data_IF_958806787293
#
_entry.id   IF_958806787293
#
_cell.length_a   1.000
_cell.length_b   1.000
_cell.length_c   1.000
_cell.angle_alpha   90.00
_cell.angle_beta   90.00
_cell.angle_gamma   90.00
#
_symmetry.space_group_name_H-M   'P 1'
#
loop_
_entity.id
_entity.type
_entity.pdbx_description
1 polymer ?
#
# COMPACT_ATOMS: atom_id res chain seq x y z
N UNK A 1 -7.08 22.57 -27.64
CA UNK A 1 -6.84 20.85 -28.54
C UNK A 1 -7.66 20.01 -27.93
N UNK A 2 -8.21 19.77 -28.76
CA UNK A 2 -9.53 18.53 -28.20
C UNK A 2 -9.06 16.81 -28.16
N UNK A 3 -9.47 16.04 -27.47
CA UNK A 3 -9.61 14.92 -26.97
C UNK A 3 -10.56 13.94 -26.70
N UNK A 4 -10.70 12.74 -27.09
CA UNK A 4 -11.51 12.00 -26.94
C UNK A 4 -12.14 11.48 -25.23
N UNK A 5 -10.34 11.26 -24.83
CA UNK A 5 -10.30 11.09 -23.34
C UNK A 5 -8.87 12.06 -22.64
N UNK A 6 -9.45 12.80 -21.68
CA UNK A 6 -8.71 13.47 -21.05
C UNK A 6 -8.31 12.29 -20.02
N UNK A 7 -6.98 12.10 -19.18
CA UNK A 7 -6.10 11.49 -18.01
C UNK A 7 -5.66 12.53 -17.39
N UNK A 8 -6.09 12.92 -16.03
CA UNK A 8 -5.88 13.84 -15.34
C UNK A 8 -5.36 12.84 -14.21
N UNK A 9 -3.62 13.07 -13.94
CA UNK A 9 -2.46 12.39 -13.20
C UNK A 9 -1.96 11.04 -13.90
N UNK A 10 -0.43 10.91 -13.14
CA UNK A 10 0.37 10.08 -14.00
C UNK A 10 0.25 8.63 -13.42
N UNK A 11 -0.45 8.54 -12.44
CA UNK A 11 -0.21 7.65 -11.24
C UNK A 11 -1.03 5.93 -11.65
N UNK A 12 -0.77 4.88 -11.56
CA UNK A 12 -0.87 4.02 -11.48
C UNK A 12 -2.59 3.72 -12.05
N UNK A 13 -3.61 4.37 -11.79
CA UNK A 13 -4.58 4.05 -12.27
C UNK A 13 -4.80 4.94 -13.47
N UNK A 14 -3.52 6.06 -13.62
CA UNK A 14 -3.93 7.47 -14.75
C UNK A 14 -3.56 6.75 -15.98
N UNK A 15 -2.15 6.16 -15.64
CA UNK A 15 -1.57 5.49 -16.93
C UNK A 15 -2.50 4.17 -17.12
N UNK A 16 -2.93 3.41 -16.93
CA UNK A 16 -3.42 2.56 -16.91
C UNK A 16 -4.60 2.94 -17.86
N UNK A 17 -5.23 3.61 -17.33
CA UNK A 17 -6.60 4.16 -18.20
C UNK A 17 -6.19 5.02 -19.35
N UNK A 18 -4.65 5.71 -19.44
CA UNK A 18 -4.36 6.38 -20.87
C UNK A 18 -4.29 5.38 -21.56
N UNK A 19 -3.25 3.96 -21.01
CA UNK A 19 -3.15 2.96 -21.90
C UNK A 19 -4.22 2.15 -22.57
N UNK A 20 -5.08 2.06 -21.75
CA UNK A 20 -6.60 0.84 -22.28
C UNK A 20 -7.56 1.76 -23.23
N UNK A 21 -7.56 2.91 -22.72
CA UNK A 21 -8.01 3.61 -23.69
C UNK A 21 -7.83 4.42 -25.10
N UNK A 22 -6.57 4.00 -25.07
CA UNK A 22 -5.55 4.23 -26.47
C UNK A 22 -5.41 2.88 -27.36
N UNK A 23 -5.56 1.74 -26.63
CA UNK A 23 -5.19 1.05 -27.27
C UNK A 23 -6.82 0.10 -27.61
N UNK A 24 -7.80 0.76 -27.10
CA UNK A 24 -9.47 0.76 -27.69
C UNK A 24 -9.66 2.11 -29.40
N UNK A 25 -8.60 2.47 -28.74
CA UNK A 25 -8.42 3.50 -30.31
C UNK A 25 -9.19 4.93 -29.62
N UNK A 26 -9.26 5.45 -28.68
CA UNK A 26 -9.80 6.52 -28.38
C UNK A 26 -8.37 7.60 -28.60
N UNK A 27 -8.60 8.61 -28.60
CA UNK A 27 -7.80 10.24 -28.42
C UNK A 27 -7.43 10.04 -27.16
N UNK A 28 -6.11 10.14 -26.57
CA UNK A 28 -6.16 10.15 -25.28
C UNK A 28 -4.70 11.50 -24.91
N UNK A 29 -5.05 11.99 -24.03
CA UNK A 29 -3.98 13.26 -23.27
C UNK A 29 -4.27 12.80 -21.78
N UNK A 30 -3.41 12.52 -21.69
CA UNK A 30 -2.50 12.19 -20.38
C UNK A 30 -1.37 13.63 -19.99
N UNK A 31 -2.85 14.39 -18.71
CA UNK A 31 -1.81 15.07 -18.13
C UNK A 31 -1.10 15.12 -16.53
N UNK A 32 -0.21 15.27 -16.29
CA UNK A 32 0.45 15.32 -15.43
C UNK A 32 1.83 16.30 -14.60
N UNK A 33 1.62 16.94 -13.61
CA UNK A 33 2.24 17.93 -13.55
C UNK A 33 3.84 17.46 -12.55
N UNK A 34 3.67 16.49 -12.52
CA UNK A 34 5.59 15.53 -12.48
C UNK A 34 6.11 15.48 -13.81
N UNK A 35 7.70 15.21 -13.46
CA UNK A 35 8.33 15.06 -14.69
C UNK A 35 8.78 13.66 -15.45
N UNK A 36 7.81 12.72 -14.63
CA UNK A 36 8.21 11.80 -14.71
C UNK A 36 6.64 11.04 -14.74
N UNK A 37 6.10 9.90 -15.33
CA UNK A 37 4.51 9.03 -15.28
C UNK A 37 5.08 8.38 -13.82
N UNK A 38 4.48 8.15 -13.41
CA UNK A 38 4.44 6.68 -12.20
C UNK A 38 3.58 7.64 -10.77
N UNK A 39 3.22 8.38 -10.92
CA UNK A 39 2.75 9.11 -9.61
C UNK A 39 3.31 8.78 -8.19
N UNK A 40 2.45 8.89 -7.56
CA UNK A 40 3.13 8.66 -5.75
C UNK A 40 3.89 7.11 -5.60
N UNK A 41 3.12 6.21 -6.13
CA UNK A 41 3.61 4.80 -6.03
C UNK A 41 4.72 4.37 -6.71
N UNK A 42 5.15 4.68 -7.78
CA UNK A 42 6.43 4.62 -8.70
C UNK A 42 7.75 5.66 -8.54
N UNK A 43 7.38 6.81 -7.64
CA UNK A 43 7.84 7.81 -7.93
C UNK A 43 8.88 7.88 -6.37
N UNK A 44 7.42 7.73 -5.37
CA UNK A 44 7.86 8.01 -4.08
C UNK A 44 6.76 7.26 -2.90
N UNK A 45 6.32 6.32 -3.41
CA UNK A 45 5.61 5.02 -2.47
C UNK A 45 6.56 3.69 -2.72
N UNK A 46 5.42 2.76 -3.47
CA UNK A 46 5.50 1.07 -3.43
C UNK A 46 6.52 1.24 -3.77
N UNK A 47 7.16 1.48 -4.81
CA UNK A 47 8.67 1.00 -5.68
C UNK A 47 9.49 1.39 -4.87
N UNK A 48 9.89 2.45 -4.03
CA UNK A 48 11.30 2.94 -3.66
C UNK A 48 11.59 2.06 -2.53
N UNK A 49 10.04 2.45 -1.45
CA UNK A 49 9.71 1.44 -0.38
C UNK A 49 10.49 -0.08 -0.30
N UNK A 50 9.83 -0.66 -1.40
CA UNK A 50 10.03 -2.34 -1.72
C UNK A 50 11.69 -2.39 -2.04
N UNK A 51 12.22 -1.46 -2.69
CA UNK A 51 13.43 -1.33 -3.41
C UNK A 51 14.17 -1.11 -1.82
N UNK A 52 14.18 -0.70 -0.38
CA UNK A 52 14.89 -0.15 0.36
C UNK A 52 14.58 -1.42 1.52
N UNK A 53 13.28 -1.84 1.05
CA UNK A 53 12.85 -3.36 1.96
C UNK A 53 13.20 -4.15 1.70
N UNK A 54 13.84 -4.10 0.39
CA UNK A 54 14.68 -5.79 0.11
C UNK A 54 16.36 -6.04 0.73
N UNK A 55 16.72 -4.33 0.79
CA UNK A 55 18.45 -4.23 1.67
C UNK A 55 18.23 -4.23 3.15
N UNK A 56 17.24 -3.93 3.59
CA UNK A 56 16.69 -4.24 4.98
C UNK A 56 16.69 -5.43 5.51
N UNK A 57 15.40 -6.23 4.66
CA UNK A 57 15.64 -7.74 4.74
C UNK A 57 16.82 -8.61 4.56
N UNK A 58 17.82 -8.13 3.51
CA UNK A 58 18.69 -9.02 3.48
C UNK A 58 20.03 -8.88 4.75
N UNK A 59 19.90 -7.57 4.93
CA UNK A 59 20.69 -7.32 6.55
C UNK A 59 20.61 -7.91 7.68
N UNK A 60 18.97 -7.87 8.05
CA UNK A 60 18.59 -8.75 8.56
C UNK A 60 18.49 -10.52 8.88
N UNK A 61 18.42 -10.67 7.55
CA UNK A 61 18.50 -12.06 7.23
C UNK A 61 20.28 -12.58 7.55
N UNK A 62 21.03 -11.80 6.71
CA UNK A 62 22.53 -11.73 7.45
C UNK A 62 23.07 -12.21 8.73
N UNK A 63 22.48 -11.32 9.46
CA UNK A 63 22.27 -10.67 10.87
C UNK A 63 21.57 -12.28 11.38
N UNK A 64 20.86 -12.74 11.12
CA UNK A 64 20.23 -13.79 11.93
C UNK A 64 20.89 -15.12 11.54
N UNK A 65 21.41 -15.39 10.42
CA UNK A 65 22.67 -16.50 10.02
C UNK A 65 23.58 -16.69 10.51
N UNK A 66 24.44 -15.12 10.97
CA UNK A 66 25.68 -15.15 11.91
C UNK A 66 25.56 -15.53 13.13
N UNK A 67 23.86 -15.59 13.70
CA UNK A 67 23.80 -15.50 15.31
C UNK A 67 23.52 -17.34 15.40
N UNK A 68 22.29 -17.65 14.50
CA UNK A 68 22.33 -19.31 14.75
C UNK A 68 22.37 -20.72 13.86
N UNK A 69 23.26 -19.92 12.04
CA UNK A 69 23.36 -20.64 11.18
C UNK A 69 24.77 -21.09 11.10
N UNK A 70 25.54 -20.97 11.81
CA UNK A 70 26.71 -21.00 11.69
C UNK A 70 27.81 -20.37 10.78
N UNK A 71 27.01 -19.14 9.92
CA UNK A 71 27.90 -18.65 8.71
C UNK A 71 28.35 -17.32 9.53
N UNK A 72 29.75 -17.10 9.17
CA UNK A 72 29.92 -15.58 10.11
C UNK A 72 30.15 -14.47 8.69
N UNK A 73 29.78 -13.45 8.82
CA UNK A 73 29.71 -12.51 8.33
C UNK A 73 30.39 -11.48 8.93
N UNK A 74 31.44 -10.79 8.40
CA UNK A 74 31.83 -9.01 8.87
C UNK A 74 30.88 -7.88 9.17
N UNK A 75 30.38 -7.29 9.62
CA UNK A 75 29.90 -6.15 10.10
C UNK A 75 29.45 -5.32 8.81
N UNK A 76 28.37 -5.25 8.36
CA UNK A 76 28.25 -4.38 6.60
C UNK A 76 28.54 -2.98 7.15
N UNK A 77 29.63 -2.47 5.86
CA UNK A 77 29.68 -1.14 5.59
C UNK A 77 28.39 -0.70 4.39
N UNK A 78 28.04 -0.04 5.43
CA UNK A 78 26.50 1.08 4.15
C UNK A 78 26.87 2.00 3.91
N UNK A 79 26.72 2.34 2.45
CA UNK A 79 27.32 3.66 1.57
C UNK A 79 25.59 3.80 1.45
N UNK A 80 25.32 4.65 1.52
CA UNK A 80 23.87 5.46 2.09
C UNK A 80 23.47 5.97 0.46
N UNK A 81 24.57 6.54 -0.40
CA UNK A 81 24.38 7.16 -1.76
C UNK A 81 24.42 5.96 -2.93
N UNK A 82 24.82 4.77 -2.37
CA UNK A 82 25.06 3.94 -3.52
C UNK A 82 23.89 3.09 -3.37
N UNK A 83 22.76 2.97 -2.39
CA UNK A 83 21.61 2.57 -1.50
C UNK A 83 20.60 3.73 -2.09
N UNK A 84 20.70 4.42 -1.90
CA UNK A 84 20.16 5.74 -2.87
C UNK A 84 20.21 5.69 -4.26
N UNK A 85 20.91 5.99 -4.68
CA UNK A 85 21.40 5.79 -6.18
C UNK A 85 21.00 4.32 -7.01
N UNK A 86 20.72 3.04 -6.41
CA UNK A 86 19.81 1.96 -6.80
C UNK A 86 18.58 1.61 -6.69
N UNK A 87 18.10 2.68 -5.55
CA UNK A 87 16.56 2.52 -5.60
C UNK A 87 16.04 3.38 -7.06
N UNK A 88 17.03 5.18 -6.92
CA UNK A 88 16.27 5.72 -7.83
C UNK A 88 16.58 4.82 -9.51
N UNK A 89 17.48 4.11 -9.71
CA UNK A 89 17.89 3.55 -10.95
C UNK A 89 16.72 2.74 -11.27
N UNK A 90 16.18 1.96 -10.11
CA UNK A 90 15.32 1.15 -10.40
C UNK A 90 13.73 1.81 -10.34
N UNK A 91 13.93 2.96 -10.37
CA UNK A 91 12.72 4.07 -10.57
C UNK A 91 12.97 4.99 -12.00
N UNK A 92 13.45 4.82 -11.93
CA UNK A 92 14.19 5.68 -13.77
C UNK A 92 13.91 5.03 -14.48
N UNK A 93 14.32 3.06 -14.52
CA UNK A 93 13.85 2.00 -15.12
C UNK A 93 12.66 1.60 -15.73
N UNK A 94 11.83 1.97 -14.71
CA UNK A 94 10.40 1.68 -14.41
C UNK A 94 9.40 2.98 -15.52
N UNK A 95 9.87 4.32 -14.87
CA UNK A 95 9.53 5.46 -15.35
C UNK A 95 9.84 5.77 -16.96
N UNK A 96 10.97 5.23 -17.51
CA UNK A 96 11.20 5.41 -18.79
C UNK A 96 10.32 4.06 -19.73
N UNK A 97 9.88 3.16 -18.81
CA UNK A 97 9.49 2.12 -19.52
C UNK A 97 8.34 2.54 -19.37
N UNK A 98 7.45 3.22 -18.78
CA UNK A 98 6.20 3.63 -19.05
C UNK A 98 6.01 5.51 -20.07
N UNK A 99 7.07 5.74 -20.20
CA UNK A 99 7.20 6.86 -21.47
C UNK A 99 7.23 5.92 -22.48
N UNK A 100 7.99 4.91 -22.98
CA UNK A 100 8.06 4.06 -24.15
C UNK A 100 6.81 4.07 -24.15
N UNK A 101 6.02 3.34 -23.35
CA UNK A 101 4.52 2.68 -23.53
C UNK A 101 3.45 3.45 -23.99
N UNK A 102 3.51 4.89 -22.96
CA UNK A 102 2.73 5.87 -23.91
C UNK A 102 2.88 6.22 -24.98
N UNK A 103 4.42 6.35 -25.89
CA UNK A 103 4.30 6.79 -27.17
C UNK A 103 4.48 5.63 -28.27
N UNK A 104 4.31 5.03 -27.55
CA UNK A 104 3.99 3.18 -28.61
C UNK A 104 2.87 3.60 -28.94
N UNK A 105 1.92 3.74 -27.78
CA UNK A 105 0.02 4.30 -28.31
C UNK A 105 -0.14 5.22 -28.32
N UNK A 106 0.53 6.35 -28.92
CA UNK A 106 0.07 7.49 -29.39
C UNK A 106 -0.61 8.35 -28.11
N UNK A 107 -0.09 7.75 -27.21
CA UNK A 107 -0.86 8.74 -25.63
C UNK A 107 -0.13 10.33 -25.90
N UNK A 108 -0.54 11.25 -25.84
CA UNK A 108 0.05 12.58 -25.83
C UNK A 108 0.06 12.80 -24.30
N UNK A 109 1.16 12.97 -23.60
CA UNK A 109 1.60 13.72 -22.58
C UNK A 109 1.73 14.94 -22.43
N UNK A 110 1.38 15.52 -21.80
CA UNK A 110 0.88 17.12 -21.24
C UNK A 110 1.79 17.26 -19.85
N UNK A 111 2.90 18.67 -19.51
CA UNK A 111 3.63 18.34 -18.17
C UNK A 111 2.69 19.45 -17.88
N UNK A 112 1.90 19.37 -17.06
CA UNK A 112 0.42 20.61 -16.49
C UNK A 112 0.22 20.05 -15.47
N UNK A 113 -0.20 21.28 -14.28
CA UNK A 113 -1.39 21.02 -13.83
C UNK A 113 -2.70 21.55 -14.39
N UNK A 114 -3.27 20.41 -14.46
CA UNK A 114 -5.07 20.77 -14.82
C UNK A 114 -5.57 21.21 -13.88
N UNK A 115 -6.52 22.04 -14.69
CA UNK A 115 -7.70 22.35 -13.54
C UNK A 115 -9.05 22.27 -14.50
N UNK A 116 -10.03 22.19 -13.59
CA UNK A 116 -11.68 22.21 -14.77
C UNK A 116 -12.18 23.85 -14.21
N UNK A 117 -12.37 24.15 -15.93
CA UNK A 117 -12.84 25.83 -16.70
C UNK A 117 -14.29 25.17 -16.42
N UNK A 118 -14.75 24.17 -16.89
CA UNK A 118 -16.19 23.31 -17.00
C UNK A 118 -16.19 21.80 -17.11
N UNK A 119 -17.72 21.55 -17.53
CA UNK A 119 -17.25 19.79 -16.98
C UNK A 119 -16.68 19.24 -18.44
N UNK A 120 -16.32 20.44 -19.61
CA UNK A 120 -15.59 19.54 -20.71
C UNK A 120 -14.31 20.22 -21.22
N UNK A 121 -14.04 21.05 -20.68
CA UNK A 121 -12.57 22.04 -20.44
C UNK A 121 -11.56 21.79 -19.41
N UNK A 122 -10.79 21.65 -19.58
CA UNK A 122 -9.27 22.12 -18.76
C UNK A 122 -8.35 23.12 -19.20
N UNK A 123 -8.46 23.96 -18.08
CA UNK A 123 -6.79 24.90 -18.26
C UNK A 123 -5.64 24.63 -17.48
N UNK A 124 -4.50 24.86 -18.20
CA UNK A 124 -3.38 24.17 -18.35
C UNK A 124 -2.41 24.81 -17.40
N UNK A 125 -1.82 24.83 -16.01
CA UNK A 125 -0.94 25.46 -15.67
C UNK A 125 0.29 25.29 -15.16
N UNK A 126 1.16 26.06 -15.91
CA UNK A 126 3.02 25.46 -15.87
C UNK A 126 3.39 26.27 -17.19
N UNK A 127 4.87 25.81 -17.74
CA UNK A 127 6.00 26.52 -18.76
C UNK A 127 6.57 25.32 -19.37
N UNK A 128 5.72 24.40 -19.83
CA UNK A 128 6.32 23.37 -20.32
C UNK A 128 5.64 23.40 -22.05
N UNK A 129 6.63 22.89 -22.58
CA UNK A 129 6.48 23.17 -24.43
C UNK A 129 5.27 22.34 -24.65
N UNK A 130 5.07 21.19 -24.30
CA UNK A 130 3.85 20.27 -24.34
C UNK A 130 2.30 21.53 -23.95
N UNK A 131 2.35 22.11 -23.62
CA UNK A 131 0.94 22.40 -23.31
C UNK A 131 0.95 23.83 -24.41
N UNK A 132 -0.76 23.29 -24.70
CA UNK A 132 -1.33 23.89 -26.23
C UNK A 132 -1.41 25.51 -26.44
N UNK A 133 -1.14 26.37 -27.49
CA UNK A 133 -1.57 27.40 -27.57
C UNK A 133 -2.86 27.70 -26.64
N UNK A 134 -3.37 28.62 -25.78
CA UNK A 134 -3.75 29.52 -25.17
C UNK A 134 -3.97 28.19 -23.86
N UNK A 135 -3.07 27.20 -23.69
CA UNK A 135 -3.29 26.81 -22.14
C UNK A 135 -4.78 25.68 -22.09
N UNK A 136 -5.57 25.73 -22.99
CA UNK A 136 -7.10 24.76 -22.77
C UNK A 136 -6.96 23.54 -23.59
N UNK A 137 -7.41 22.78 -22.97
CA UNK A 137 -7.94 21.11 -23.49
C UNK A 137 -9.25 21.35 -23.47
N UNK A 138 -10.09 20.23 -24.49
CA UNK A 138 -10.95 20.59 -24.31
C UNK A 138 -11.41 18.66 -24.48
N UNK A 139 -12.58 18.33 -24.42
CA UNK A 139 -12.80 16.62 -24.37
C UNK A 139 -14.10 16.10 -24.17
N UNK A 140 -14.56 14.77 -24.45
CA UNK A 140 -15.48 14.18 -24.54
C UNK A 140 -15.82 13.75 -22.95
N UNK A 141 -14.49 12.77 -22.48
CA UNK A 141 -14.45 12.39 -21.09
C UNK A 141 -13.25 13.06 -20.33
N UNK A 142 -13.23 12.74 -19.26
CA UNK A 142 -11.89 12.90 -17.99
C UNK A 142 -12.44 11.89 -17.11
N UNK A 143 -10.97 11.53 -16.83
CA UNK A 143 -10.63 10.38 -15.46
C UNK A 143 -9.93 11.52 -14.87
N UNK A 144 -10.10 11.42 -13.79
CA UNK A 144 -9.51 12.01 -12.59
C UNK A 144 -9.03 11.26 -12.18
N UNK A 145 -7.24 10.64 -11.69
CA UNK A 145 -6.52 10.20 -11.25
C UNK A 145 -5.73 11.06 -10.58
N UNK A 146 -5.69 11.58 -9.57
CA UNK A 146 -4.86 12.33 -8.87
C UNK A 146 -4.36 11.91 -7.60
N UNK A 147 -4.93 10.91 -7.22
CA UNK A 147 -4.50 10.37 -6.25
C UNK A 147 -4.55 10.77 -4.60
N UNK A 148 -3.35 10.82 -4.25
CA UNK A 148 -3.37 11.21 -2.71
C UNK A 148 -2.31 11.44 -2.22
N UNK A 149 -2.27 12.79 -0.94
CA UNK A 149 -0.46 12.86 -0.50
C UNK A 149 -0.50 12.40 1.00
N UNK A 150 1.06 12.30 1.59
CA UNK A 150 0.32 11.91 2.85
C UNK A 150 0.00 13.19 3.70
N UNK A 151 -0.36 12.70 4.59
CA UNK A 151 -1.48 14.01 5.70
C UNK A 151 -0.43 14.67 6.69
N UNK A 152 -0.14 15.70 6.91
CA UNK A 152 0.78 16.35 7.57
C UNK A 152 0.48 17.53 8.87
N UNK A 153 -0.28 16.80 9.68
CA UNK A 153 -0.92 17.39 10.94
C UNK A 153 -0.69 19.19 11.26
N UNK A 154 -1.19 20.27 11.32
CA UNK A 154 -0.22 21.35 11.31
C UNK A 154 0.38 21.39 12.34
N UNK A 155 -0.03 20.99 13.36
CA UNK A 155 0.66 21.42 14.62
C UNK A 155 2.16 19.95 14.81
N UNK A 156 2.18 19.38 13.54
CA UNK A 156 3.48 18.82 13.33
C UNK A 156 4.49 19.41 12.15
N UNK A 157 3.77 20.11 11.42
CA UNK A 157 4.52 21.36 10.11
C UNK A 157 5.09 21.95 10.44
N UNK A 158 6.36 22.26 11.44
CA UNK A 158 7.07 23.27 12.16
C UNK A 158 7.68 24.10 11.16
N UNK A 159 8.20 23.37 10.19
CA UNK A 159 8.79 24.27 8.65
C UNK A 159 10.28 23.57 8.98
N UNK A 160 10.71 22.69 9.65
CA UNK A 160 11.69 21.83 9.91
C UNK A 160 12.30 20.82 8.96
N UNK A 161 12.96 20.83 8.03
CA UNK A 161 13.75 19.38 7.38
C UNK A 161 13.96 18.64 8.30
N UNK A 162 13.90 18.51 9.63
CA UNK A 162 13.94 17.46 10.37
C UNK A 162 12.87 16.30 10.64
N UNK A 163 11.60 17.10 10.28
CA UNK A 163 10.02 16.54 10.38
C UNK A 163 10.17 16.03 8.81
N UNK A 164 9.81 15.12 8.63
CA UNK A 164 10.04 14.68 6.83
C UNK A 164 8.54 13.58 6.94
N UNK A 165 7.81 14.17 6.25
CA UNK A 165 6.89 13.05 5.56
C UNK A 165 7.19 11.52 5.05
N UNK A 166 6.02 11.11 4.08
CA UNK A 166 6.81 9.19 3.65
C UNK A 166 7.56 9.38 2.72
N UNK A 167 7.73 11.03 1.94
CA UNK A 167 8.19 11.41 0.49
C UNK A 167 9.73 11.65 1.05
N UNK A 168 9.77 12.24 2.21
CA UNK A 168 11.31 12.56 2.87
C UNK A 168 11.83 11.33 3.32
N UNK A 169 11.07 10.54 4.19
CA UNK A 169 12.12 9.36 4.24
C UNK A 169 12.89 8.12 3.29
N UNK A 170 11.88 8.32 2.35
CA UNK A 170 12.20 7.20 1.17
C UNK A 170 13.02 8.04 0.15
N UNK A 171 13.43 9.56 0.80
CA UNK A 171 14.70 10.46 -0.57
C UNK A 171 16.29 9.70 0.29
N UNK A 172 15.88 9.36 1.31
CA UNK A 172 17.03 8.52 2.21
C UNK A 172 18.40 9.54 2.54
N UNK A 173 18.31 10.66 3.06
CA UNK A 173 19.24 11.46 2.67
C UNK A 173 19.96 11.26 3.63
N UNK A 174 19.70 11.24 4.74
CA UNK A 174 21.17 10.33 5.85
C UNK A 174 20.38 9.12 6.79
N UNK A 175 21.28 8.50 7.29
CA UNK A 175 20.76 7.55 8.76
C UNK A 175 20.88 8.75 9.52
N UNK A 176 20.07 8.88 10.47
CA UNK A 176 19.99 9.23 11.79
C UNK A 176 19.89 8.47 12.78
N UNK A 177 21.11 8.83 13.67
CA UNK A 177 20.96 8.06 14.92
C UNK A 177 19.89 7.79 15.60
N UNK A 178 18.96 8.88 15.76
CA UNK A 178 17.45 8.47 16.39
C UNK A 178 16.78 8.89 15.21
N UNK A 179 15.86 8.14 15.17
CA UNK A 179 14.24 8.49 14.25
C UNK A 179 13.40 8.10 15.56
N UNK A 180 12.57 9.24 15.17
CA UNK A 180 11.04 8.81 15.57
C UNK A 180 10.34 8.69 14.14
N UNK A 181 9.26 7.44 15.07
CA UNK A 181 8.14 7.16 13.48
C UNK A 181 6.59 7.79 14.54
N UNK A 182 6.35 8.53 13.58
CA UNK A 182 5.05 9.20 14.49
C UNK A 182 3.50 8.26 12.96
N UNK A 183 3.13 7.34 13.82
CA UNK A 183 1.98 6.50 13.53
C UNK A 183 2.08 5.02 13.46
N UNK A 184 1.64 3.80 13.75
CA UNK A 184 1.56 2.42 13.92
C UNK A 184 1.60 1.72 12.23
N UNK A 185 0.84 2.42 11.39
CA UNK A 185 0.52 1.91 9.97
C UNK A 185 1.92 1.80 9.37
N UNK A 186 1.12 0.91 8.20
CA UNK A 186 2.35 0.04 7.15
C UNK A 186 3.12 0.86 6.70
N UNK A 187 3.32 2.41 6.27
CA UNK A 187 4.18 3.05 5.63
C UNK A 187 5.40 3.50 7.04
N UNK A 188 4.66 3.72 8.39
CA UNK A 188 5.78 3.72 9.10
C UNK A 188 6.69 2.42 9.54
N UNK A 189 5.36 1.38 9.78
CA UNK A 189 6.40 0.75 10.05
C UNK A 189 7.47 0.31 9.05
N UNK A 190 6.95 -0.15 7.89
CA UNK A 190 7.79 -0.06 6.38
C UNK A 190 9.47 0.51 6.42
N UNK A 191 9.29 2.26 7.15
CA UNK A 191 10.34 2.89 7.14
C UNK A 191 11.54 2.90 8.25
N UNK A 192 10.25 2.38 9.30
CA UNK A 192 11.22 2.23 10.57
C UNK A 192 11.92 1.09 10.24
N UNK A 193 11.35 0.25 9.66
CA UNK A 193 12.27 -1.22 9.32
C UNK A 193 13.48 -0.95 8.62
N UNK A 194 12.93 -0.05 7.58
CA UNK A 194 14.19 -0.10 6.77
C UNK A 194 15.87 0.73 7.45
N UNK A 195 15.27 2.00 8.45
CA UNK A 195 15.80 2.85 8.57
C UNK A 195 16.97 1.90 10.03
N UNK A 196 15.93 1.10 10.74
CA UNK A 196 16.68 0.05 12.25
C UNK A 196 17.25 -0.87 11.44
N UNK A 197 17.63 -1.32 10.37
CA UNK A 197 18.56 -2.07 9.35
C UNK A 197 19.72 -1.74 8.57
N UNK A 198 19.43 -0.06 8.60
CA UNK A 198 20.74 0.73 8.62
C UNK A 198 21.40 1.19 9.65
N UNK A 199 20.77 1.16 10.69
CA UNK A 199 21.76 1.13 11.66
C UNK A 199 20.94 2.27 12.60
N UNK A 200 19.93 3.22 12.63
CA UNK A 200 18.88 3.82 13.38
C UNK A 200 18.49 3.25 14.61
N UNK A 201 18.56 3.85 15.59
CA UNK A 201 17.51 3.73 17.10
C UNK A 201 15.93 4.30 16.45
N UNK A 202 15.26 3.39 16.03
CA UNK A 202 14.07 3.69 15.71
C UNK A 202 13.12 3.54 17.04
N UNK A 203 12.38 4.73 17.07
CA UNK A 203 11.04 4.65 18.31
C UNK A 203 10.01 5.06 16.89
N UNK A 204 8.74 3.98 17.84
CA UNK A 204 7.49 4.28 17.07
C UNK A 204 6.55 4.60 18.01
N UNK A 205 5.74 5.62 17.69
CA UNK A 205 4.39 6.11 18.71
C UNK A 205 3.52 5.76 17.78
N UNK A 206 2.66 5.19 18.42
CA UNK A 206 1.04 5.22 18.00
C UNK A 206 -0.07 5.65 18.88
N UNK A 207 -1.27 6.17 18.54
CA UNK A 207 -2.33 6.44 19.38
C UNK A 207 -2.83 5.35 19.87
N UNK A 208 -3.36 4.68 18.84
CA UNK A 208 -4.32 3.31 19.17
C UNK A 208 -3.54 2.70 20.28
N UNK A 209 -4.19 1.52 20.48
CA UNK A 209 -3.36 0.50 21.58
C UNK A 209 -2.79 -0.56 20.73
N UNK A 210 -2.73 -0.39 19.55
CA UNK A 210 -2.67 -1.49 18.40
C UNK A 210 -1.65 -0.97 17.44
N UNK A 211 -1.04 -1.83 16.68
CA UNK A 211 -0.19 -1.63 15.35
C UNK A 211 -1.32 -2.00 14.36
N UNK A 212 -0.59 -1.27 13.10
CA UNK A 212 -1.71 -1.46 11.43
C UNK A 212 -3.17 -1.38 12.20
N UNK A 213 -4.02 -0.62 12.44
CA UNK A 213 -5.18 -0.10 12.50
C UNK A 213 -6.01 -1.09 11.14
N UNK A 214 -6.65 -1.94 11.50
CA UNK A 214 -7.48 -2.66 10.47
C UNK A 214 -7.13 -3.74 9.77
N UNK A 215 -5.90 -3.98 10.27
CA UNK A 215 -5.77 -5.79 10.43
C UNK A 215 -6.18 -6.24 11.26
N UNK A 216 -6.11 -7.78 11.37
CA UNK A 216 -6.81 -8.58 12.21
C UNK A 216 -5.88 -9.00 13.32
N UNK A 217 -6.20 -9.01 14.64
CA UNK A 217 -4.96 -8.88 15.85
C UNK A 217 -4.12 -9.62 16.15
N UNK A 218 -4.81 -10.75 15.52
CA UNK A 218 -3.88 -12.46 15.90
C UNK A 218 -2.23 -12.23 14.28
N UNK A 219 -2.68 -11.42 13.36
CA UNK A 219 -1.93 -11.42 12.06
C UNK A 219 -0.69 -10.22 12.75
N UNK A 220 -1.33 -9.42 13.38
CA UNK A 220 0.08 -8.04 14.06
C UNK A 220 0.37 -8.98 14.95
N UNK A 221 0.34 -9.60 15.72
CA UNK A 221 1.02 -10.27 17.05
C UNK A 221 2.84 -10.78 16.26
N UNK A 222 2.85 -11.57 15.62
CA UNK A 222 4.08 -12.01 15.25
C UNK A 222 5.03 -11.03 15.04
N UNK A 223 4.60 -10.14 13.98
CA UNK A 223 4.88 -8.99 13.54
C UNK A 223 5.48 -7.79 14.83
N UNK A 224 4.42 -7.71 15.66
CA UNK A 224 4.69 -6.75 16.45
C UNK A 224 5.72 -7.53 18.00
N UNK A 225 5.59 -8.99 18.08
CA UNK A 225 7.08 -9.41 18.73
C UNK A 225 8.06 -9.50 18.09
N UNK A 226 8.12 -9.26 16.76
CA UNK A 226 9.26 -9.04 16.06
C UNK A 226 10.05 -7.93 16.12
N UNK A 227 8.86 -6.90 16.02
CA UNK A 227 9.10 -5.29 16.01
C UNK A 227 9.96 -4.97 17.20
N UNK A 228 9.38 -5.34 18.20
CA UNK A 228 10.11 -5.35 19.71
C UNK A 228 11.19 -5.97 19.72
N UNK A 229 12.14 -6.99 19.49
CA UNK A 229 13.39 -7.01 19.53
C UNK A 229 14.39 -6.26 18.53
N UNK A 230 13.34 -5.88 17.22
CA UNK A 230 14.10 -5.31 16.56
C UNK A 230 14.49 -3.30 16.59
N UNK A 231 13.22 -3.03 17.64
CA UNK A 231 13.42 -1.77 18.18
C UNK A 231 13.79 -1.87 19.34
N UNK A 232 14.61 -2.47 20.32
CA UNK A 232 14.34 -3.30 21.46
C UNK A 232 13.07 -2.70 22.80
N UNK A 233 12.19 -2.57 22.07
CA UNK A 233 10.95 -2.42 23.21
C UNK A 233 10.53 -0.57 22.95
N UNK A 234 11.27 -0.12 21.83
CA UNK A 234 10.85 1.25 21.39
C UNK A 234 9.57 1.47 20.62
N UNK A 235 8.60 0.67 21.00
CA UNK A 235 7.11 1.22 20.43
C UNK A 235 5.93 1.40 21.48
N UNK A 236 5.79 2.34 21.50
CA UNK A 236 4.66 3.15 22.44
C UNK A 236 3.69 3.21 22.12
N UNK A 237 2.57 2.37 22.24
CA UNK A 237 0.75 2.63 22.40
C UNK A 237 0.30 2.81 23.12
N UNK A 238 -0.75 3.86 23.08
CA UNK A 238 -1.58 4.30 23.49
C UNK A 238 -1.16 5.70 24.23
N UNK A 239 -0.38 6.38 22.76
CA UNK A 239 0.84 7.59 23.34
C UNK A 239 0.40 8.94 22.10
N UNK A 240 0.47 9.67 22.68
CA UNK A 240 0.18 10.96 21.84
C UNK A 240 0.84 11.75 21.69
N UNK A 241 1.57 12.67 20.28
CA UNK A 241 1.93 13.41 20.35
C UNK A 241 2.04 14.82 20.06
N UNK A 242 2.18 15.50 21.79
CA UNK A 242 1.77 16.67 21.75
C UNK A 242 2.25 17.91 20.88
N UNK A 243 3.69 17.91 21.04
CA UNK A 243 4.41 19.23 20.16
C UNK A 243 5.38 18.57 19.56
N UNK A 244 5.91 19.40 18.75
CA UNK A 244 7.35 19.15 18.06
C UNK A 244 8.24 20.82 17.99
N UNK A 245 9.56 20.80 17.92
CA UNK A 245 9.98 22.34 18.39
C UNK A 245 11.71 21.49 18.08
N UNK A 246 12.14 22.04 17.08
CA UNK A 246 13.71 22.45 17.02
C UNK A 246 14.54 22.70 17.81
N UNK A 247 15.24 21.92 18.29
CA UNK A 247 16.19 22.34 19.26
C UNK A 247 17.75 22.58 19.13
N UNK A 248 18.39 23.06 18.90
CA UNK A 248 19.87 22.85 18.87
C UNK A 248 19.97 21.61 17.82
N UNK A 249 19.69 21.68 16.47
CA UNK A 249 19.90 20.46 15.18
C UNK A 249 19.02 19.10 15.70
N UNK A 250 17.98 19.28 16.19
CA UNK A 250 17.51 18.19 17.27
C UNK A 250 16.26 18.33 17.21
N UNK A 251 15.26 17.00 17.21
CA UNK A 251 13.59 17.26 17.36
C UNK A 251 13.53 17.23 18.38
N UNK A 252 12.67 18.18 19.77
CA UNK A 252 12.20 17.84 20.60
C UNK A 252 10.92 17.19 20.28
N UNK A 253 9.99 16.08 21.08
CA UNK A 253 9.18 15.53 20.86
C UNK A 253 8.55 15.89 22.04
N UNK A 254 7.03 16.37 22.60
CA UNK A 254 6.47 15.91 24.05
C UNK A 254 5.56 14.60 23.56
N UNK A 255 5.47 13.92 24.80
CA UNK A 255 4.75 12.41 24.24
C UNK A 255 3.22 12.72 25.35
N UNK A 256 2.26 11.97 25.29
CA UNK A 256 1.50 12.26 26.66
C UNK A 256 0.69 11.34 26.61
N UNK A 257 0.42 10.22 27.39
CA UNK A 257 0.07 8.94 27.62
C UNK A 257 1.11 7.57 28.26
N UNK A 258 -0.02 6.51 28.51
CA UNK A 258 1.05 5.35 29.47
C UNK A 258 1.63 4.83 29.04
N UNK A 259 2.07 4.59 27.61
CA UNK A 259 2.95 3.83 26.22
C UNK A 259 4.35 5.08 26.99
N UNK A 260 4.28 6.23 26.94
CA UNK A 260 5.48 7.19 26.94
C UNK A 260 4.46 8.27 27.39
N UNK A 261 5.52 8.99 27.96
CA UNK A 261 5.41 10.50 28.88
C UNK A 261 6.99 11.48 28.77
N UNK A 262 6.62 12.90 28.69
CA UNK A 262 7.51 13.67 29.33
C UNK A 262 8.05 13.91 27.67
N UNK A 263 9.51 14.28 27.26
CA UNK A 263 9.97 14.75 26.39
C UNK A 263 10.98 13.93 26.12
N UNK A 264 11.84 13.68 24.91
CA UNK A 264 12.83 13.39 24.09
C UNK A 264 12.98 13.78 22.68
N UNK A 265 14.37 14.09 22.45
CA UNK A 265 14.81 14.85 21.23
C UNK A 265 15.52 13.40 20.37
N UNK A 266 15.30 13.80 19.15
CA UNK A 266 15.34 12.84 17.82
C UNK A 266 16.06 13.62 16.86
N UNK A 267 17.10 12.99 15.91
CA UNK A 267 17.83 13.57 15.18
C UNK A 267 16.59 13.60 13.60
N UNK A 268 15.85 13.13 13.66
CA UNK A 268 14.75 13.08 12.29
C UNK A 268 13.38 12.73 13.04
N UNK A 269 12.53 13.22 12.80
CA UNK A 269 10.72 12.62 12.75
C UNK A 269 10.06 12.44 11.70
N UNK A 270 9.55 11.05 11.36
CA UNK A 270 9.04 11.00 10.09
C UNK A 270 7.20 11.14 11.00
N UNK A 271 6.75 11.54 10.34
CA UNK A 271 5.15 11.60 10.45
C UNK A 271 4.43 10.63 9.76
N UNK A 272 4.17 9.56 9.97
CA UNK A 272 2.87 8.69 9.11
C UNK A 272 1.40 8.50 9.11
N UNK A 273 1.06 9.54 9.70
CA UNK A 273 -0.78 9.19 10.40
C UNK A 273 -1.62 8.92 9.38
N UNK A 274 -1.20 8.95 7.67
CA UNK A 274 -2.35 8.69 7.14
C UNK A 274 -2.05 9.38 5.70
N UNK A 275 -3.19 9.37 4.88
CA UNK A 275 -2.96 10.14 3.43
C UNK A 275 -4.34 10.43 3.42
N UNK A 276 -4.19 11.87 2.57
CA UNK A 276 -5.64 12.61 1.77
C UNK A 276 -5.52 12.54 0.48
N UNK A 277 -6.45 12.84 -0.46
CA UNK A 277 -6.91 12.81 -1.27
C UNK A 277 -6.73 14.04 -2.02
N UNK A 278 -5.84 14.06 -2.90
CA UNK A 278 -5.97 15.33 -3.83
C UNK A 278 -7.34 15.55 -4.94
N UNK A 279 -8.25 16.40 -4.11
CA UNK A 279 -9.49 16.93 -5.13
C UNK A 279 -9.70 18.50 -4.89
N UNK A 280 -8.86 18.67 -3.84
CA UNK A 280 -8.86 20.22 -4.09
C UNK A 280 -8.16 21.34 -5.26
N UNK A 281 -8.13 21.92 -5.66
CA UNK A 281 -7.82 23.30 -6.14
C UNK A 281 -7.51 22.76 -7.73
N UNK A 282 -8.64 21.74 -8.29
CA UNK A 282 -9.05 20.95 -9.42
C UNK A 282 -10.08 22.16 -10.32
N UNK A 283 -10.47 22.82 -9.50
CA UNK A 283 -11.71 23.82 -10.14
C UNK A 283 -12.87 22.84 -10.37
N UNK A 284 -13.26 21.69 -9.14
CA UNK A 284 -14.09 20.89 -9.28
C UNK A 284 -15.12 21.50 -9.09
N UNK A 285 -15.34 23.05 -8.34
CA UNK A 285 -16.30 23.80 -7.98
C UNK A 285 -17.45 24.60 -9.49
N UNK A 286 -16.26 24.14 -10.65
CA UNK A 286 -17.15 24.85 -11.79
C UNK A 286 -17.52 23.26 -12.69
N UNK A 287 -18.32 22.31 -12.08
CA UNK A 287 -18.50 21.56 -12.30
C UNK A 287 -19.54 20.52 -11.67
N UNK A 288 -20.65 19.73 -12.15
CA UNK A 288 -21.22 18.84 -11.26
C UNK A 288 -20.53 17.75 -10.47
N UNK A 289 -19.25 18.08 -9.63
CA UNK A 289 -18.83 16.70 -8.97
C UNK A 289 -18.91 16.96 -8.00
N UNK A 290 -19.31 16.16 -7.11
CA UNK A 290 -19.20 15.91 -5.29
C UNK A 290 -18.00 15.24 -4.78
N UNK A 291 -17.73 16.10 -3.71
CA UNK A 291 -16.57 15.99 -2.83
C UNK A 291 -17.31 15.59 -1.64
N UNK A 292 -17.39 14.27 -0.59
CA UNK A 292 -17.67 14.12 0.39
C UNK A 292 -16.53 14.62 1.36
N UNK A 293 -17.27 14.41 2.85
CA UNK A 293 -16.47 15.17 4.04
C UNK A 293 -15.29 14.83 4.20
N UNK A 294 -14.40 13.97 3.51
CA UNK A 294 -13.36 12.94 4.02
C UNK A 294 -12.59 13.74 2.86
N UNK A 295 -12.99 14.58 1.70
CA UNK A 295 -12.46 15.12 0.72
C UNK A 295 -12.34 13.91 -0.65
N UNK A 296 -12.91 12.53 -0.92
CA UNK A 296 -13.12 11.95 -1.71
C UNK A 296 -13.82 12.52 -3.14
N UNK A 297 -13.70 12.28 -3.96
CA UNK A 297 -14.74 12.58 -5.14
C UNK A 297 -16.05 11.39 -5.02
N UNK A 298 -17.03 12.02 -5.17
CA UNK A 298 -18.22 10.72 -4.65
C UNK A 298 -18.07 9.95 -6.61
N UNK A 299 -18.35 8.38 -6.57
CA UNK A 299 -18.46 8.10 -7.90
C UNK A 299 -19.18 7.10 -7.46
N UNK A 300 -19.82 6.20 -8.39
CA UNK A 300 -20.67 4.74 -8.04
C UNK A 300 -19.69 3.75 -8.74
N UNK A 301 -20.21 2.35 -8.49
CA UNK A 301 -19.62 1.66 -8.78
C UNK A 301 -19.37 1.40 -10.19
N UNK A 302 -19.57 2.32 -11.29
CA UNK A 302 -19.25 2.16 -12.75
C UNK A 302 -18.07 3.87 -12.83
N UNK A 303 -17.31 4.13 -11.74
CA UNK A 303 -16.23 5.42 -11.93
C UNK A 303 -17.34 6.46 -12.06
N UNK A 304 -18.53 6.48 -12.49
CA UNK A 304 -19.09 7.92 -12.58
C UNK A 304 -19.23 9.07 -11.42
N UNK A 305 -18.92 9.87 -11.91
CA UNK A 305 -19.31 11.35 -10.98
C UNK A 305 -20.93 11.72 -11.64
N UNK A 306 -21.14 12.48 -10.56
CA UNK A 306 -22.27 13.55 -10.57
C UNK A 306 -22.67 13.91 -11.68
N UNK A 307 -21.20 14.03 -12.72
CA UNK A 307 -20.90 14.87 -13.75
C UNK A 307 -20.69 14.16 -14.67
N UNK A 308 -21.68 14.13 -16.30
CA UNK A 308 -21.53 12.85 -17.12
C UNK A 308 -20.34 12.80 -18.00
N UNK A 309 -19.21 13.69 -17.64
CA UNK A 309 -18.46 13.76 -18.22
C UNK A 309 -16.70 13.53 -17.74
N UNK A 310 -17.31 13.06 -16.51
CA UNK A 310 -16.24 13.07 -15.53
C UNK A 310 -16.44 11.67 -14.76
N UNK A 311 -15.22 11.43 -14.67
CA UNK A 311 -14.88 9.92 -13.68
C UNK A 311 -14.03 10.28 -12.58
N UNK A 312 -13.96 9.33 -11.91
CA UNK A 312 -12.84 9.68 -10.55
C UNK A 312 -12.65 7.94 -10.47
N UNK A 313 -11.04 7.78 -10.30
CA UNK A 313 -10.61 6.34 -10.28
C UNK A 313 -9.38 6.59 -8.99
N UNK A 314 -8.87 5.41 -8.30
CA UNK A 314 -8.20 5.69 -7.41
C UNK A 314 -8.26 6.42 -5.67
N UNK A 315 -6.98 6.68 -5.63
CA UNK A 315 -6.50 7.07 -4.04
C UNK A 315 -8.00 8.38 -3.69
N UNK A 316 -8.21 9.15 -5.12
CA UNK A 316 -9.03 10.98 -5.10
C UNK A 316 -10.40 10.14 -4.89
N UNK A 317 -10.61 8.59 -5.53
CA UNK A 317 -12.41 8.19 -5.58
C UNK A 317 -12.73 7.06 -3.77
N UNK A 318 -11.50 6.89 -3.11
CA UNK A 318 -12.05 6.18 -2.22
C UNK A 318 -11.06 5.74 -1.62
N UNK A 319 -11.16 4.68 -0.43
CA UNK A 319 -10.78 3.70 -0.01
C UNK A 319 -10.92 2.29 -0.14
N UNK A 320 -10.38 1.11 -0.39
CA UNK A 320 -9.10 1.31 0.14
C UNK A 320 -7.72 2.19 -0.87
N UNK A 321 -6.73 3.33 -0.57
CA UNK A 321 -5.68 3.56 -1.43
C UNK A 321 -4.60 2.90 -1.27
N UNK A 322 -4.88 2.24 -2.90
CA UNK A 322 -4.29 1.00 -3.30
C UNK A 322 -4.11 1.15 -4.59
N UNK A 323 -2.67 0.72 -5.22
CA UNK A 323 -2.50 0.87 -6.50
C UNK A 323 -2.68 -0.34 -7.45
N UNK A 324 -3.15 -1.34 -7.30
CA UNK A 324 -3.94 -2.19 -7.95
C UNK A 324 -5.41 -2.09 -7.51
N UNK A 325 -6.17 -1.61 -6.91
CA UNK A 325 -7.29 -1.19 -6.57
C UNK A 325 -7.78 -0.22 -8.52
N UNK A 326 -6.75 1.25 -7.65
CA UNK A 326 -6.25 1.98 -9.10
C UNK A 326 -6.99 1.91 -10.33
N UNK A 327 -5.94 0.75 -10.90
CA UNK A 327 -5.72 0.06 -11.72
C UNK A 327 -7.10 -0.38 -12.67
N UNK A 328 -7.57 -1.69 -11.69
CA UNK A 328 -8.81 -1.76 -11.84
C UNK A 328 -10.20 -1.19 -12.52
N UNK A 329 -10.25 -0.13 -11.27
CA UNK A 329 -11.33 0.65 -11.52
C UNK A 329 -10.86 1.94 -13.05
N UNK A 330 -9.31 2.23 -12.99
CA UNK A 330 -9.38 2.30 -14.38
C UNK A 330 -9.78 1.74 -15.85
N UNK A 331 -9.94 0.21 -15.76
CA UNK A 331 -10.28 -0.70 -16.71
C UNK A 331 -12.02 -0.14 -16.63
N UNK A 332 -12.88 -0.06 -15.72
CA UNK A 332 -14.29 -0.27 -15.48
C UNK A 332 -14.31 0.91 -15.80
N UNK A 333 -14.08 2.14 -16.07
CA UNK A 333 -13.74 3.42 -16.26
C UNK A 333 -13.99 3.30 -17.68
N UNK A 334 -12.86 3.14 -18.58
CA UNK A 334 -12.40 3.37 -19.57
C UNK A 334 -13.64 2.28 -20.53
N UNK A 335 -13.95 0.92 -20.04
CA UNK A 335 -15.35 0.45 -20.73
C UNK A 335 -16.44 0.72 -20.49
N UNK A 336 -16.71 1.31 -19.53
CA UNK A 336 -17.85 2.26 -19.41
C UNK A 336 -18.10 3.65 -20.47
N UNK A 337 -16.59 3.63 -20.22
CA UNK A 337 -16.60 5.14 -21.33
C UNK A 337 -17.18 4.75 -22.92
N UNK A 338 -16.77 3.40 -23.17
CA UNK A 338 -16.84 2.56 -24.52
C UNK A 338 -18.58 1.86 -24.20
N UNK A 339 -19.30 2.42 -24.08
CA UNK A 339 -20.52 2.05 -23.16
C UNK A 339 -20.93 0.24 -23.12
N UNK A 340 -19.92 -0.11 -22.27
CA UNK A 340 -19.68 -1.71 -22.06
C UNK A 340 -20.22 -1.83 -20.79
N UNK A 341 -21.11 -2.38 -20.30
CA UNK A 341 -21.43 -3.01 -18.87
C UNK A 341 -20.81 -2.86 -18.15
N UNK A 342 -20.24 -2.64 -17.80
CA UNK A 342 -18.81 -2.86 -16.46
C UNK A 342 -18.88 -2.13 -14.93
N UNK A 343 -18.57 -3.27 -14.13
CA UNK A 343 -18.61 -2.35 -12.76
C UNK A 343 -17.66 -2.97 -12.04
N UNK A 344 -17.16 -1.92 -11.04
CA UNK A 344 -16.33 -2.49 -9.83
C UNK A 344 -17.27 -3.22 -9.07
N UNK A 345 -17.09 -4.38 -8.98
CA UNK A 345 -17.66 -5.57 -8.25
C UNK A 345 -16.81 -6.53 -7.66
N UNK A 346 -15.58 -6.54 -7.09
CA UNK A 346 -14.44 -7.50 -6.44
C UNK A 346 -14.95 -7.95 -5.15
N UNK A 347 -15.02 -9.37 -4.84
CA UNK A 347 -15.43 -9.93 -3.87
C UNK A 347 -13.99 -10.08 -2.98
N UNK A 348 -12.53 -9.33 -3.27
CA UNK A 348 -11.77 -9.34 -2.54
C UNK A 348 -10.77 -8.31 -2.76
N UNK A 349 -10.21 -7.09 -2.41
CA UNK A 349 -9.00 -6.59 -2.49
C UNK A 349 -7.59 -6.68 -1.80
N UNK A 350 -6.74 -7.22 -2.21
CA UNK A 350 -5.63 -7.75 -1.48
C UNK A 350 -5.33 -6.40 -0.78
N UNK A 351 -4.63 -6.72 0.21
CA UNK A 351 -3.49 -5.38 1.11
C UNK A 351 -2.75 -6.25 1.88
N UNK A 352 -1.23 -5.72 1.72
CA UNK A 352 0.31 -6.22 2.23
C UNK A 352 0.79 -5.22 2.54
N UNK A 353 1.38 -5.85 3.98
CA UNK A 353 2.62 -4.83 4.79
C UNK A 353 3.64 -5.63 4.51
N UNK A 354 4.08 -4.40 3.77
CA UNK A 354 5.88 -5.60 3.28
C UNK A 354 6.82 -5.41 4.60
N UNK A 355 6.70 -5.63 6.03
CA UNK A 355 7.45 -5.91 6.66
C UNK A 355 7.99 -6.76 6.79
N UNK A 356 8.68 -7.63 8.14
CA UNK A 356 9.24 -8.81 8.19
C UNK A 356 8.79 -9.12 9.90
N UNK A 357 7.96 -10.29 9.66
CA UNK A 357 7.53 -10.31 9.17
C UNK A 357 6.48 -10.17 7.91
N UNK A 358 5.84 -10.09 6.97
CA UNK A 358 5.07 -9.48 6.11
C UNK A 358 3.13 -9.86 6.69
N UNK A 359 2.54 -9.24 6.12
CA UNK A 359 1.10 -9.34 6.38
C UNK A 359 0.31 -9.27 5.45
N UNK A 360 -0.47 -10.30 4.61
CA UNK A 360 -1.38 -9.68 3.89
C UNK A 360 -2.51 -10.34 4.13
N UNK A 361 -3.70 -10.13 3.85
CA UNK A 361 -5.00 -10.53 3.83
C UNK A 361 -5.88 -9.94 2.69
N UNK A 362 -7.29 -10.84 2.15
CA UNK A 362 -8.38 -10.79 1.45
C UNK A 362 -9.16 -11.21 1.48
N UNK A 363 -10.22 -10.32 1.22
CA UNK A 363 -11.83 -10.99 1.24
C UNK A 363 -12.15 -10.41 3.05
N UNK A 364 -13.06 -10.57 3.53
CA UNK A 364 -13.53 -10.66 4.79
C UNK A 364 -12.85 -11.13 5.88
N UNK A 365 -12.10 -10.01 7.09
CA UNK A 365 -11.24 -10.06 8.19
C UNK A 365 -12.24 -10.36 9.36
N UNK A 366 -10.93 -11.07 10.33
CA UNK A 366 -12.36 -11.88 11.84
C UNK A 366 -12.96 -11.00 12.26
N UNK A 367 -12.13 -9.43 12.63
CA UNK A 367 -13.17 -8.09 13.26
C UNK A 367 -14.20 -7.40 12.38
N UNK A 368 -14.15 -8.03 11.17
CA UNK A 368 -15.55 -7.50 10.38
C UNK A 368 -16.67 -8.45 9.83
N UNK A 369 -16.22 -9.56 10.39
CA UNK A 369 -17.40 -10.57 10.62
C UNK A 369 -18.02 -10.59 12.26
N UNK A 370 -17.01 -10.34 13.10
CA UNK A 370 -17.47 -9.86 14.50
C UNK A 370 -18.39 -8.47 14.37
N UNK A 371 -18.19 -7.56 13.74
CA UNK A 371 -18.64 -6.17 13.58
C UNK A 371 -20.10 -6.46 12.93
N UNK A 372 -20.43 -7.28 11.62
CA UNK A 372 -21.13 -7.70 11.23
C UNK A 372 -22.17 -8.92 11.51
N UNK A 373 -22.03 -9.13 12.81
CA UNK A 373 -22.42 -10.45 13.17
C UNK A 373 -22.61 -11.53 12.56
N UNK A 374 -21.53 -11.86 11.60
CA UNK A 374 -21.61 -13.11 10.68
C UNK A 374 -20.57 -14.13 11.36
N UNK A 375 -21.73 -15.51 11.33
CA UNK A 375 -21.02 -16.48 11.72
C UNK A 375 -19.89 -17.20 10.59
N UNK A 376 -18.56 -17.53 10.97
CA UNK A 376 -17.55 -18.13 10.45
C UNK A 376 -16.81 -19.20 10.75
N UNK A 377 -16.18 -19.89 10.20
CA UNK A 377 -15.03 -20.79 10.75
C UNK A 377 -13.40 -20.08 10.38
N UNK A 378 -13.26 -19.99 11.73
CA UNK A 378 -11.61 -19.61 11.23
C UNK A 378 -10.54 -20.86 11.71
N UNK A 379 -9.75 -21.25 10.52
CA UNK A 379 -8.91 -22.17 10.28
C UNK A 379 -7.67 -22.01 9.96
N UNK A 380 -6.82 -22.41 11.03
CA UNK A 380 -5.49 -21.66 10.98
C UNK A 380 -4.51 -22.97 11.04
N UNK A 381 -3.38 -23.08 9.95
CA UNK A 381 -2.21 -23.89 10.22
C UNK A 381 -1.04 -22.36 10.34
N UNK A 382 -0.16 -23.22 11.67
CA UNK A 382 0.55 -22.54 11.63
C UNK A 382 2.00 -22.55 11.18
N UNK A 383 2.94 -22.30 10.45
CA UNK A 383 4.51 -22.41 9.97
C UNK A 383 5.00 -22.88 11.12
N UNK A 384 4.86 -23.12 11.71
CA UNK A 384 6.34 -24.15 12.70
C UNK A 384 5.45 -25.73 12.54
N UNK A 385 4.85 -25.52 11.80
CA UNK A 385 4.43 -27.09 11.03
C UNK A 385 4.72 -27.45 9.53
N UNK A 386 5.14 -26.46 9.17
CA UNK A 386 5.21 -26.09 7.73
C UNK A 386 6.88 -26.63 7.42
N UNK A 387 6.70 -28.14 6.60
CA UNK A 387 8.55 -27.85 6.37
C UNK A 387 9.15 -27.50 5.83
N UNK A 388 9.03 -26.03 4.75
CA UNK A 388 9.62 -25.14 4.18
C UNK A 388 9.90 -24.33 5.04
N UNK A 389 8.83 -23.94 6.03
CA UNK A 389 9.09 -22.69 7.09
C UNK A 389 10.54 -23.36 7.92
N UNK A 390 10.37 -24.45 8.39
CA UNK A 390 11.81 -24.81 9.50
C UNK A 390 12.84 -24.90 8.68
N UNK A 391 12.74 -25.26 6.96
CA UNK A 391 13.78 -25.16 6.57
C UNK A 391 14.53 -23.89 5.91
N UNK A 392 13.84 -22.92 6.45
CA UNK A 392 14.04 -21.94 5.88
C UNK A 392 14.31 -21.01 7.64
N UNK A 393 14.01 -21.44 8.49
CA UNK A 393 14.13 -20.74 9.56
C UNK A 393 12.94 -19.61 10.12
N UNK A 394 11.88 -19.55 8.93
CA UNK A 394 10.81 -18.68 9.09
C UNK A 394 9.50 -19.44 9.61
N UNK A 395 9.43 -19.73 11.10
CA UNK A 395 8.31 -20.19 11.84
C UNK A 395 7.35 -19.57 12.42
N UNK A 396 7.73 -18.39 12.55
CA UNK A 396 7.17 -16.87 13.06
C UNK A 396 5.76 -16.72 12.57
N UNK A 397 5.27 -17.31 11.63
CA UNK A 397 3.94 -16.73 10.90
C UNK A 397 2.83 -18.26 10.99
N UNK A 398 1.70 -17.62 9.84
CA UNK A 398 0.47 -18.42 10.42
C UNK A 398 -0.57 -17.95 8.82
N UNK A 399 -1.28 -19.40 8.41
CA UNK A 399 -2.19 -18.98 7.30
C UNK A 399 -3.46 -19.42 7.78
N UNK A 400 -4.33 -18.34 7.52
CA UNK A 400 -5.63 -18.44 7.89
C UNK A 400 -6.90 -18.68 6.97
N UNK A 401 -8.00 -19.16 6.82
CA UNK A 401 -8.88 -18.84 6.08
C UNK A 401 -10.00 -18.48 7.34
N UNK A 402 -11.13 -17.76 7.19
CA UNK A 402 -12.50 -17.73 7.21
C UNK A 402 -13.23 -18.36 6.18
N UNK A 403 -14.46 -19.00 6.12
CA UNK A 403 -15.29 -20.03 5.82
C UNK A 403 -16.20 -19.99 6.23
N UNK A 404 -17.26 -19.80 5.53
CA UNK A 404 -19.00 -20.02 5.49
C UNK A 404 -19.30 -21.49 5.90
N UNK A 405 -19.81 -21.36 7.44
CA UNK A 405 -19.90 -22.56 8.12
C UNK A 405 -21.06 -23.52 7.83
N UNK A 406 -22.01 -23.07 6.31
CA UNK A 406 -22.99 -23.66 5.44
C UNK A 406 -22.83 -24.08 3.91
N UNK A 407 -21.97 -23.45 3.67
CA UNK A 407 -22.10 -23.40 2.09
C UNK A 407 -20.38 -24.02 1.89
N UNK A 408 -19.34 -23.92 3.01
CA UNK A 408 -18.08 -24.53 3.21
C UNK A 408 -17.02 -23.24 1.95
N UNK A 409 -17.96 -22.30 1.90
CA UNK A 409 -16.82 -20.88 0.90
C UNK A 409 -16.33 -20.72 1.23
N UNK A 410 -15.05 -19.94 0.74
CA UNK A 410 -13.79 -19.24 1.16
C UNK A 410 -14.33 -17.79 1.28
N UNK A 411 -14.21 -16.86 2.59
CA UNK A 411 -14.46 -15.73 2.49
C UNK A 411 -13.57 -14.86 2.80
N UNK A 412 -12.60 -15.16 3.44
CA UNK A 412 -11.55 -14.27 3.23
C UNK A 412 -10.15 -14.87 3.96
N UNK A 413 -8.91 -14.29 3.62
CA UNK A 413 -8.27 -15.22 4.47
C UNK A 413 -6.86 -14.32 4.91
N UNK A 414 -6.04 -14.50 5.47
CA UNK A 414 -5.23 -13.84 6.55
C UNK A 414 -4.04 -14.73 5.95
N UNK A 415 -2.59 -14.26 6.37
CA UNK A 415 -1.32 -14.62 6.06
C UNK A 415 -0.14 -13.76 7.04
N UNK A 416 0.29 -14.25 8.05
CA UNK A 416 1.10 -13.08 8.32
C UNK A 416 2.94 -14.28 8.24
N UNK A 417 4.30 -13.78 7.72
CA UNK A 417 4.88 -14.63 7.44
C UNK A 417 5.70 -14.39 6.15
N UNK A 418 7.18 -15.19 5.98
CA UNK A 418 7.78 -14.50 4.66
C UNK A 418 7.15 -14.38 3.46
N UNK A 419 7.11 -13.70 2.40
CA UNK A 419 6.65 -13.94 1.29
C UNK A 419 5.18 -13.97 1.11
N UNK A 420 4.35 -13.60 2.28
CA UNK A 420 2.68 -13.23 2.47
C UNK A 420 2.10 -12.30 0.85
N UNK A 421 2.93 -11.36 1.11
CA UNK A 421 2.65 -10.78 0.01
C UNK A 421 2.47 -11.01 -1.66
N UNK A 422 3.08 -12.50 -1.88
CA UNK A 422 2.97 -13.54 -3.06
C UNK A 422 1.97 -14.55 -2.60
N UNK A 423 2.17 -14.87 -1.64
CA UNK A 423 1.13 -16.64 -1.18
C UNK A 423 -0.66 -15.68 -1.37
N UNK A 424 -0.79 -14.74 -1.19
CA UNK A 424 -2.09 -13.95 -1.19
C UNK A 424 -2.87 -14.15 -2.02
N UNK A 425 -2.27 -13.82 -3.59
CA UNK A 425 -2.42 -14.06 -5.09
C UNK A 425 -3.43 -15.26 -4.99
N UNK A 426 -3.50 -16.31 -4.40
CA UNK A 426 -3.82 -17.57 -4.24
C UNK A 426 -5.55 -17.81 -3.66
N UNK A 427 -5.43 -17.11 -2.65
CA UNK A 427 -6.68 -16.45 -1.97
C UNK A 427 -7.51 -15.78 -2.57
N UNK A 428 -6.69 -14.58 -3.16
CA UNK A 428 -7.47 -13.37 -3.98
C UNK A 428 -8.64 -14.47 -4.47
N UNK A 429 -8.05 -15.16 -5.93
CA UNK A 429 -8.46 -15.77 -6.56
C UNK A 429 -9.46 -17.09 -6.33
N UNK A 430 -9.54 -17.55 -5.14
CA UNK A 430 -10.30 -18.64 -4.53
C UNK A 430 -11.46 -17.74 -4.26
N UNK A 431 -11.36 -16.77 -3.79
CA UNK A 431 -12.71 -15.71 -3.39
C UNK A 431 -13.36 -15.19 -4.41
N UNK A 432 -12.25 -14.53 -5.16
CA UNK A 432 -13.28 -14.16 -6.54
C UNK A 432 -14.07 -15.48 -7.20
N UNK A 433 -13.45 -16.31 -7.74
CA UNK A 433 -13.88 -17.36 -7.91
C UNK A 433 -15.23 -17.87 -7.01
N UNK A 434 -15.59 -17.55 -5.88
CA UNK A 434 -16.08 -18.23 -4.82
C UNK A 434 -16.02 -19.89 -4.49
N UNK A 435 -14.80 -19.80 -5.13
CA UNK A 435 -14.31 -21.66 -4.55
C UNK A 435 -14.87 -21.91 -2.74
N UNK A 436 -15.18 -23.78 -2.72
CA UNK A 436 -15.25 -23.82 -1.82
C UNK A 436 -13.95 -24.17 -0.74
N UNK A 437 -13.78 -24.88 0.22
CA UNK A 437 -12.90 -25.33 1.18
C UNK A 437 -12.03 -26.20 0.49
N UNK A 438 -12.63 -27.23 0.21
CA UNK A 438 -12.61 -28.48 -1.00
C UNK A 438 -11.92 -28.22 -2.07
N UNK A 439 -11.93 -27.10 -3.00
CA UNK A 439 -11.31 -27.03 -3.91
C UNK A 439 -9.78 -26.72 -3.98
N UNK A 440 -9.19 -25.60 -2.70
CA UNK A 440 -8.06 -25.76 -2.11
C UNK A 440 -7.63 -27.18 -1.61
N UNK A 441 -8.05 -27.81 -0.97
CA UNK A 441 -7.98 -29.39 -0.44
C UNK A 441 -7.34 -30.38 -1.95
N UNK A 442 -8.22 -30.13 -2.97
CA UNK A 442 -7.70 -31.05 -3.68
C UNK A 442 -6.87 -30.88 -4.81
N UNK A 443 -6.88 -29.40 -4.85
CA UNK A 443 -5.30 -28.70 -5.46
C UNK A 443 -4.21 -28.99 -4.74
N UNK A 444 -2.99 -29.71 -5.99
CA UNK A 444 -2.32 -30.17 -5.51
C UNK A 444 -1.00 -29.38 -5.45
N UNK A 445 -0.57 -28.97 -4.58
CA UNK A 445 1.04 -27.87 -4.04
C UNK A 445 2.11 -28.59 -4.45
N UNK A 446 3.14 -27.70 -4.81
CA UNK A 446 4.12 -28.38 -4.87
C UNK A 446 4.81 -28.63 -3.47
N UNK A 447 5.59 -29.55 -3.03
CA UNK A 447 6.54 -29.98 -2.27
C UNK A 447 7.51 -29.56 -1.88
N UNK A 448 8.78 -29.28 -0.86
CA UNK A 448 8.18 -28.24 0.10
C UNK A 448 8.11 -26.78 -0.54
N UNK A 449 7.37 -26.03 -0.40
CA UNK A 449 6.79 -24.71 -0.61
C UNK A 449 5.88 -24.08 0.68
N UNK A 450 5.57 -22.66 0.86
CA UNK A 450 4.59 -21.61 1.93
C UNK A 450 3.41 -21.88 0.97
N UNK A 451 3.41 -21.98 -0.29
CA UNK A 451 1.95 -22.68 -0.41
C UNK A 451 0.76 -23.20 -0.36
N UNK A 452 2.07 -24.81 0.45
CA UNK A 452 1.07 -25.68 0.66
C UNK A 452 0.15 -25.13 2.32
N UNK A 453 0.92 -24.26 2.48
CA UNK A 453 0.13 -23.80 4.05
C UNK A 453 -1.38 -22.95 3.85
N UNK A 454 -1.49 -22.73 2.64
CA UNK A 454 -2.86 -22.03 2.35
C UNK A 454 -3.90 -23.80 1.77
N UNK A 455 -3.44 -24.86 1.48
CA UNK A 455 -4.09 -25.88 1.80
C UNK A 455 -4.46 -26.13 2.25
N UNK A 456 -3.14 -26.78 3.18
CA UNK A 456 -3.20 -27.19 4.88
C UNK A 456 -4.15 -26.43 6.08
N UNK A 457 -4.13 -25.06 5.65
CA UNK A 457 -5.30 -24.43 6.60
C UNK A 457 -6.37 -25.07 5.97
N UNK A 458 -7.00 -24.91 4.57
CA UNK A 458 -8.19 -25.61 4.15
C UNK A 458 -8.00 -27.20 4.98
N UNK A 459 -7.28 -28.22 4.81
CA UNK A 459 -7.12 -29.29 5.31
C UNK A 459 -7.61 -29.46 6.71
N UNK A 460 -7.17 -28.42 7.51
CA UNK A 460 -7.84 -28.09 9.19
C UNK A 460 -9.39 -27.93 9.04
N UNK A 461 -9.76 -27.36 8.33
CA UNK A 461 -11.36 -27.30 7.80
C UNK A 461 -11.90 -28.40 8.61
N UNK A 462 -11.51 -29.57 7.72
CA UNK A 462 -11.85 -31.16 7.84
C UNK A 462 -11.00 -32.10 8.61
N UNK A 463 -10.38 -31.53 9.06
CA UNK A 463 -9.38 -32.38 10.05
C UNK A 463 -8.94 -33.56 9.26
N UNK A 464 -8.38 -33.35 8.72
CA UNK A 464 -7.72 -33.81 8.19
C UNK A 464 -5.81 -33.69 7.35
N UNK A 465 -5.52 -32.29 8.19
CA UNK A 465 -4.07 -31.99 8.08
C UNK A 465 -3.52 -33.13 8.64
N UNK A 466 -2.31 -33.40 7.97
CA UNK A 466 -1.37 -34.49 9.10
C UNK A 466 -0.38 -34.09 9.60
N UNK A 467 0.34 -32.33 9.53
CA UNK A 467 1.11 -32.36 10.28
C UNK A 467 0.59 -31.44 11.31
N UNK A 468 -0.64 -31.47 11.81
CA UNK A 468 -1.47 -30.89 12.48
C UNK A 468 -2.36 -31.67 13.62
N UNK A 469 -2.36 -31.61 14.73
CA UNK A 469 -3.60 -32.73 15.22
C UNK A 469 -4.59 -31.68 15.89
N UNK A 470 -5.57 -31.93 15.28
CA UNK A 470 -7.01 -31.04 15.74
C UNK A 470 -8.19 -32.20 16.24
N UNK A 471 -8.69 -32.13 17.58
CA UNK A 471 -9.63 -32.88 17.62
C UNK A 471 -11.01 -32.76 17.31
N UNK A 472 -11.44 -33.76 16.48
CA UNK A 472 -12.59 -33.98 15.15
C UNK A 472 -13.90 -33.34 16.62
N UNK A 473 -14.60 -32.10 16.26
CA UNK A 473 -15.52 -32.35 16.90
C UNK A 473 -16.72 -33.02 16.83
N UNK A 474 -16.83 -33.95 17.97
CA UNK A 474 -18.38 -35.02 18.03
C UNK A 474 -19.33 -34.01 18.42
N UNK A 475 -19.88 -34.10 17.02
CA UNK A 475 -21.68 -33.18 16.88
C UNK A 475 -22.30 -33.86 17.75
#
# INVERSE_FOLDING_TARGET
>A
MHSSVVVLGGGPGGYAAAFLAADEGLEVILVESESKLGGTCLLRGCIPSKALLHVAKVLGEVHEMSEDWGVEFGAPKIDVNKVRARKEKVIDTLTGGLTQLAKRRNVKIIKARGKFENSTTLLLEGDDASIPEGGKITFDFCVVATGSVPSMPPSFDIGSSRVMDSTGALALVDIPEKLLVIGGGYIGLEMGTVYAHLGSKVSVVEWTDGLLPGADRDLVKPLHNRLKKLLEDRIYLNTKVGSLAEIDDQVEVTFEGPGKFGHERFDRVLVSVGRRPVSQGLGLENTNVQINSRGFIVCDKQQRTNDPHIFAIGDVAGDPMLAHKASHEAKVAIEVILGKPAIFDKAAIPAVVFTDPEIAWAGLTDDQAKREGRKVDIEVYPWAASGRAQAIGRTDGFTKWLVDPETHRVLGCGIVGTGAGELIAEAVLAIEMGCEVRDLTESIHPHPTLSETLMNAGEVHFGTATEIYKPKRHG
#
